data_IF_121869306262
#
_entry.id   IF_121869306262
#
_cell.length_a   1.000
_cell.length_b   1.000
_cell.length_c   1.000
_cell.angle_alpha   90.00
_cell.angle_beta   90.00
_cell.angle_gamma   90.00
#
_symmetry.space_group_name_H-M   'P 1'
#
loop_
_entity.id
_entity.type
_entity.pdbx_description
1 polymer ?
#
# COMPACT_ATOMS: atom_id res chain seq x y z
N UNK A 1 2.99 -11.50 32.37
CA UNK A 1 3.79 -10.75 32.56
C UNK A 1 4.34 -9.76 31.38
N UNK A 2 4.36 -8.81 32.33
CA UNK A 2 3.98 -7.38 30.58
C UNK A 2 5.53 -6.45 31.09
N UNK A 3 6.50 -6.56 30.50
CA UNK A 3 7.71 -6.07 30.47
C UNK A 3 7.38 -4.66 29.55
N UNK A 4 6.86 -3.36 30.02
CA UNK A 4 6.65 -2.32 29.35
C UNK A 4 8.14 -1.84 29.09
N UNK A 5 9.21 -2.24 27.81
CA UNK A 5 9.66 -1.38 27.59
C UNK A 5 9.90 0.40 27.04
N UNK A 6 9.55 0.90 28.28
CA UNK A 6 9.08 2.67 27.87
C UNK A 6 10.18 3.19 27.31
N UNK A 7 10.24 3.29 26.26
CA UNK A 7 11.08 3.72 24.88
C UNK A 7 11.02 5.67 24.87
N UNK A 8 11.84 6.31 24.75
CA UNK A 8 11.90 7.72 24.62
C UNK A 8 11.60 7.99 23.66
N UNK A 9 11.70 9.08 23.02
CA UNK A 9 11.83 10.26 22.12
C UNK A 9 13.21 10.64 21.73
N UNK A 10 13.91 10.44 22.69
CA UNK A 10 15.13 10.88 23.36
C UNK A 10 16.10 9.81 23.02
N UNK A 11 15.44 8.61 22.82
CA UNK A 11 17.41 7.55 22.52
C UNK A 11 17.34 7.57 21.12
N UNK A 12 16.56 8.17 20.63
CA UNK A 12 16.92 8.34 18.82
C UNK A 12 17.00 6.40 18.27
N UNK A 13 16.42 5.98 19.04
CA UNK A 13 16.16 4.61 17.97
C UNK A 13 15.56 4.06 17.01
N UNK A 14 16.11 3.86 16.53
CA UNK A 14 16.50 3.42 14.91
C UNK A 14 14.93 2.22 14.52
N UNK A 15 14.23 2.64 13.87
CA UNK A 15 12.65 2.54 13.59
C UNK A 15 12.72 0.31 13.74
N UNK A 16 13.97 -0.43 12.91
CA UNK A 16 14.06 -1.76 12.71
C UNK A 16 14.78 -2.10 14.13
N UNK A 17 15.48 -1.43 15.27
CA UNK A 17 15.49 -1.80 16.58
C UNK A 17 14.61 -1.90 17.48
N UNK A 18 13.69 -0.60 17.37
CA UNK A 18 12.43 -0.51 17.93
C UNK A 18 11.48 -1.77 17.52
N UNK A 19 10.83 -2.16 15.93
CA UNK A 19 10.69 -3.21 15.78
C UNK A 19 10.71 -4.62 16.25
N UNK A 20 12.47 -4.68 16.34
CA UNK A 20 13.56 -6.25 16.49
C UNK A 20 12.49 -6.20 18.38
N UNK A 21 12.80 -5.15 18.97
CA UNK A 21 12.91 -5.18 20.68
C UNK A 21 11.24 -5.20 20.88
N UNK A 22 10.16 -4.71 20.16
CA UNK A 22 9.00 -4.73 20.88
C UNK A 22 7.92 -5.75 19.76
N UNK A 23 8.15 -6.39 18.93
CA UNK A 23 7.53 -7.41 17.60
C UNK A 23 6.47 -6.42 17.85
N UNK A 24 6.94 -5.77 17.57
CA UNK A 24 5.22 -4.95 16.74
C UNK A 24 5.57 -5.01 15.40
N UNK A 25 4.23 -5.27 14.38
CA UNK A 25 4.26 -5.04 13.17
C UNK A 25 4.28 -3.99 12.21
N UNK A 26 5.51 -4.01 11.37
CA UNK A 26 6.02 -2.80 10.87
C UNK A 26 4.63 -1.88 10.24
N UNK A 27 4.26 -0.65 10.25
CA UNK A 27 3.23 -0.32 9.90
C UNK A 27 3.03 -0.01 8.32
N UNK A 28 4.43 0.56 7.52
CA UNK A 28 4.31 0.07 6.00
C UNK A 28 3.51 -0.93 6.02
N UNK A 29 3.98 -2.75 6.25
CA UNK A 29 3.71 -3.69 6.08
C UNK A 29 2.56 -3.98 6.20
N UNK A 30 1.94 -3.06 7.41
CA UNK A 30 0.90 -2.98 7.48
C UNK A 30 -0.03 -2.47 6.78
N UNK A 31 0.18 -1.17 5.89
CA UNK A 31 -0.46 -0.03 5.10
C UNK A 31 -0.63 -0.99 4.25
N UNK A 32 0.53 -1.45 3.69
CA UNK A 32 0.46 -2.11 2.58
C UNK A 32 -0.28 -3.45 2.03
N UNK A 33 -0.42 -4.23 3.19
CA UNK A 33 -1.01 -5.26 3.32
C UNK A 33 -2.97 -5.09 3.20
N UNK A 34 -3.65 -3.92 4.49
CA UNK A 34 -4.64 -3.43 4.03
C UNK A 34 -5.48 -2.83 3.18
N UNK A 35 -4.17 -1.76 2.03
CA UNK A 35 -4.29 -1.53 0.81
C UNK A 35 -4.94 -2.52 -0.20
N UNK A 36 -4.23 -3.13 -0.30
CA UNK A 36 -3.49 -4.61 -1.17
C UNK A 36 -5.51 -5.46 -0.84
N UNK A 37 -5.80 -5.18 0.37
CA UNK A 37 -7.23 -5.86 0.72
C UNK A 37 -8.71 -5.21 0.33
N UNK A 38 -8.08 -4.22 0.34
CA UNK A 38 -9.41 -3.33 0.54
C UNK A 38 -9.40 -3.20 -1.16
N UNK A 39 -8.49 -3.08 -1.70
CA UNK A 39 -8.46 -2.87 -3.99
C UNK A 39 -9.04 -4.16 -3.64
N UNK A 40 -8.88 -5.68 -3.40
CA UNK A 40 -9.26 -7.09 -4.07
C UNK A 40 -11.11 -6.76 -3.20
N UNK A 41 -11.52 -6.29 -1.94
CA UNK A 41 -13.02 -6.64 -1.82
C UNK A 41 -13.34 -5.15 -2.20
N UNK A 42 -13.10 -4.21 -3.14
CA UNK A 42 -14.00 -3.41 -3.90
C UNK A 42 -14.53 -4.00 -5.17
N UNK A 43 -12.99 -4.59 -5.79
CA UNK A 43 -13.24 -5.40 -7.00
C UNK A 43 -13.85 -6.02 -7.14
N UNK A 44 -14.42 -6.96 -5.97
CA UNK A 44 -15.52 -7.71 -5.87
C UNK A 44 -16.95 -7.22 -5.56
N UNK A 45 -16.92 -6.66 -5.04
CA UNK A 45 -18.19 -5.74 -4.64
C UNK A 45 -18.98 -5.46 -5.71
N UNK A 46 -20.32 -5.88 -6.20
CA UNK A 46 -21.49 -5.30 -6.90
C UNK A 46 -22.29 -4.69 -7.01
N UNK A 47 -22.25 -4.09 -5.66
CA UNK A 47 -23.56 -2.78 -4.93
C UNK A 47 -23.79 -1.73 -5.31
N UNK A 48 -22.73 -1.30 -6.91
CA UNK A 48 -22.77 -0.31 -7.47
C UNK A 48 -22.41 1.38 -7.02
N UNK A 49 -21.46 0.58 -5.67
CA UNK A 49 -20.78 1.60 -4.72
C UNK A 49 -19.86 2.62 -5.17
N UNK A 50 -19.36 4.19 -4.78
CA UNK A 50 -18.93 4.73 -5.63
C UNK A 50 -17.20 4.43 -5.64
N UNK A 51 -16.87 3.17 -5.00
CA UNK A 51 -15.89 2.53 -4.32
C UNK A 51 -14.80 1.99 -5.61
N UNK A 52 -15.66 1.76 -6.28
CA UNK A 52 -14.76 0.90 -7.64
C UNK A 52 -14.78 2.29 -9.14
N UNK A 53 -15.71 3.43 -8.43
CA UNK A 53 -15.64 4.84 -9.58
C UNK A 53 -13.98 5.05 -8.84
N UNK A 54 -14.04 5.00 -7.67
CA UNK A 54 -12.57 6.17 -7.08
C UNK A 54 -11.17 5.22 -7.19
N UNK A 55 -11.54 4.29 -7.54
CA UNK A 55 -10.25 3.20 -7.74
C UNK A 55 -9.91 3.27 -9.30
N UNK A 56 -10.73 3.51 -10.25
CA UNK A 56 -10.72 3.92 -11.91
C UNK A 56 -10.64 5.14 -12.26
N UNK A 57 -10.80 6.15 -11.02
CA UNK A 57 -10.88 7.59 -11.47
C UNK A 57 -9.83 8.04 -11.68
N UNK A 58 -9.80 8.96 -13.22
CA UNK A 58 -9.53 9.55 -13.79
C UNK A 58 -9.60 11.05 -14.17
N UNK A 59 -9.26 11.68 -13.62
CA UNK A 59 -9.53 12.90 -14.42
C UNK A 59 -9.41 13.53 -15.65
N UNK A 60 -10.06 13.98 -16.46
CA UNK A 60 -10.32 13.74 -18.00
C UNK A 60 -10.12 15.28 -18.07
N UNK A 61 -10.63 16.27 -17.40
CA UNK A 61 -10.10 18.17 -17.48
C UNK A 61 -8.82 18.36 -17.60
N UNK A 62 -8.59 18.98 -18.45
CA UNK A 62 -7.08 19.64 -18.45
C UNK A 62 -5.55 18.84 -18.62
N UNK A 63 -4.75 19.68 -19.35
CA UNK A 63 -3.23 19.74 -20.13
C UNK A 63 -2.07 18.89 -18.90
N UNK A 64 -2.03 18.22 -18.99
CA UNK A 64 -1.21 17.33 -17.36
C UNK A 64 0.23 17.91 -18.09
N UNK A 65 1.04 18.45 -16.63
CA UNK A 65 2.44 19.11 -17.22
C UNK A 65 3.54 17.75 -17.86
N UNK A 66 4.52 18.17 -18.32
CA UNK A 66 5.19 17.10 -19.07
C UNK A 66 6.31 16.20 -18.13
N UNK A 67 6.06 15.55 -17.79
CA UNK A 67 6.71 14.82 -16.57
C UNK A 67 6.42 13.77 -15.92
N UNK A 68 7.08 12.56 -15.47
CA UNK A 68 6.76 11.19 -14.47
C UNK A 68 5.21 11.44 -13.75
N UNK A 69 4.28 10.82 -14.74
CA UNK A 69 2.94 11.37 -13.75
C UNK A 69 3.10 10.35 -12.74
N UNK A 70 2.09 11.00 -11.50
CA UNK A 70 2.40 10.35 -10.21
C UNK A 70 1.81 8.98 -10.79
N UNK A 71 2.07 7.56 -9.83
CA UNK A 71 1.53 6.45 -10.09
C UNK A 71 0.21 6.86 -9.27
N UNK A 72 -0.71 6.51 -10.90
CA UNK A 72 -1.69 6.29 -9.89
C UNK A 72 -2.59 5.12 -9.08
N UNK A 73 -3.28 4.89 -8.18
CA UNK A 73 -3.64 3.76 -7.06
C UNK A 73 -3.57 2.73 -7.73
N UNK A 74 -4.27 2.48 -8.95
CA UNK A 74 -4.28 1.19 -9.66
C UNK A 74 -3.15 0.88 -10.30
N UNK A 75 -1.91 2.08 -10.63
CA UNK A 75 -1.09 1.89 -11.14
C UNK A 75 0.12 0.56 -10.54
N UNK A 76 0.40 0.88 -9.11
CA UNK A 76 0.93 -0.28 -8.56
C UNK A 76 0.21 -1.23 -8.02
N UNK A 77 -0.76 -1.52 -7.86
CA UNK A 77 -1.94 -3.49 -8.39
C UNK A 77 -1.51 -3.86 -9.72
N UNK A 78 -1.42 -2.94 -10.73
CA UNK A 78 -1.42 -3.60 -11.89
C UNK A 78 -0.42 -3.66 -12.51
N UNK A 79 0.71 -3.20 -11.68
CA UNK A 79 2.39 -3.76 -11.76
C UNK A 79 2.14 -5.01 -11.37
N UNK A 80 1.87 -5.37 -10.31
CA UNK A 80 2.01 -6.54 -9.75
C UNK A 80 1.09 -8.18 -10.12
N UNK A 81 -0.57 -7.10 -10.42
CA UNK A 81 -1.77 -8.18 -10.64
C UNK A 81 -1.87 -8.02 -12.09
N UNK A 82 -1.00 -7.27 -12.79
CA UNK A 82 -1.19 -7.09 -14.49
C UNK A 82 -2.67 -6.13 -14.79
N UNK A 83 -2.86 -5.62 -16.38
CA UNK A 83 -3.80 -4.92 -16.30
C UNK A 83 -5.01 -6.02 -15.94
N UNK A 84 -5.10 -6.97 -15.85
CA UNK A 84 -6.67 -7.87 -15.55
C UNK A 84 -6.73 -7.85 -14.37
N UNK A 85 -5.91 -7.88 -13.24
CA UNK A 85 -6.43 -7.64 -11.49
C UNK A 85 -7.59 -7.04 -11.59
N UNK A 86 -8.94 -6.37 -11.85
CA UNK A 86 -10.07 -7.00 -11.70
C UNK A 86 -10.70 -8.24 -12.04
N UNK A 87 -10.19 -9.21 -12.87
CA UNK A 87 -10.03 -10.43 -12.72
C UNK A 87 -9.62 -11.39 -12.04
N UNK A 88 -8.21 -11.10 -11.73
CA UNK A 88 -7.30 -11.62 -10.57
C UNK A 88 -7.96 -11.69 -9.66
N UNK A 89 -8.40 -10.25 -9.06
CA UNK A 89 -9.18 -10.36 -7.67
C UNK A 89 -10.20 -10.87 -7.44
N UNK A 90 -11.10 -11.27 -8.11
CA UNK A 90 -11.72 -12.39 -8.48
C UNK A 90 -11.80 -13.78 -7.73
N UNK A 91 -10.29 -14.33 -8.35
CA UNK A 91 -10.27 -15.66 -7.36
C UNK A 91 -9.56 -14.97 -5.96
N UNK A 92 -9.63 -15.59 -5.23
CA UNK A 92 -9.34 -15.28 -3.44
C UNK A 92 -8.16 -15.63 -3.86
N UNK A 93 -7.73 -16.88 -4.24
CA UNK A 93 -6.10 -17.98 -3.93
C UNK A 93 -4.62 -16.92 -4.52
N UNK A 94 -5.37 -16.67 -6.16
CA UNK A 94 -4.32 -15.99 -6.91
C UNK A 94 -4.35 -14.49 -6.41
N UNK A 95 -5.37 -13.70 -5.67
CA UNK A 95 -5.38 -12.66 -4.99
C UNK A 95 -4.02 -12.55 -3.63
N UNK A 96 -4.89 -13.57 -2.92
CA UNK A 96 -3.97 -13.81 -1.80
C UNK A 96 -2.45 -14.02 -1.49
N UNK A 97 -1.94 -14.83 -3.16
CA UNK A 97 -0.65 -14.84 -3.41
C UNK A 97 0.23 -13.81 -3.90
N UNK A 98 -0.36 -13.55 -4.55
CA UNK A 98 0.16 -11.98 -5.48
C UNK A 98 0.45 -10.79 -3.90
N UNK A 99 -0.29 -10.91 -2.84
CA UNK A 99 -0.55 -10.05 -1.65
C UNK A 99 1.23 -9.58 -1.21
N UNK A 100 1.72 -11.05 -0.92
CA UNK A 100 3.07 -10.99 -0.54
C UNK A 100 3.74 -10.49 -1.53
N UNK A 101 4.64 -10.39 -2.70
CA UNK A 101 4.90 -9.74 -3.56
C UNK A 101 4.99 -7.90 -3.67
N UNK A 102 3.46 -7.51 -3.48
CA UNK A 102 3.13 -6.26 -3.01
C UNK A 102 3.43 -5.37 -2.01
N UNK A 103 3.74 -6.45 -1.24
CA UNK A 103 4.12 -6.10 0.31
C UNK A 103 5.90 -5.73 -0.27
N UNK A 104 5.86 -6.90 -0.59
CA UNK A 104 7.50 -6.57 -0.56
C UNK A 104 8.02 -5.73 -1.42
N UNK A 105 7.55 -5.21 -2.82
CA UNK A 105 7.80 -4.57 -3.39
C UNK A 105 7.59 -2.98 -2.80
N UNK A 106 6.86 -2.50 -1.83
CA UNK A 106 6.52 -1.39 -1.22
C UNK A 106 7.90 -1.54 0.27
N UNK A 107 7.86 -2.48 0.79
CA UNK A 107 9.28 -2.56 2.27
C UNK A 107 10.53 -2.67 1.48
N UNK A 108 11.22 -3.23 0.15
CA UNK A 108 12.10 -3.32 -0.28
C UNK A 108 12.59 -1.75 -0.42
N UNK A 109 11.22 -0.79 -1.70
CA UNK A 109 11.59 0.51 -1.99
C UNK A 109 12.19 1.49 -0.84
N UNK A 110 11.08 1.36 0.24
CA UNK A 110 11.18 2.12 1.57
C UNK A 110 12.56 2.69 2.20
N UNK A 111 13.72 2.72 1.66
CA UNK A 111 14.66 3.10 1.61
C UNK A 111 14.99 4.38 1.08
N UNK A 112 14.32 4.75 0.11
CA UNK A 112 14.86 5.67 -0.57
C UNK A 112 13.47 6.81 -1.05
N UNK A 113 12.35 6.74 -0.61
CA UNK A 113 11.08 7.39 -1.10
C UNK A 113 9.74 7.86 0.20
N UNK A 114 11.20 8.18 1.38
CA UNK A 114 9.96 8.58 2.47
C UNK A 114 10.33 10.15 2.66
N UNK A 115 10.74 11.10 1.71
CA UNK A 115 10.93 12.35 1.28
C UNK A 115 9.26 13.11 0.52
N UNK A 116 8.61 12.40 0.44
CA UNK A 116 7.89 13.18 -0.43
C UNK A 116 5.91 13.17 0.26
N UNK A 117 5.97 13.13 1.38
CA UNK A 117 5.08 13.70 2.39
C UNK A 117 5.09 15.01 3.13
N UNK A 118 5.94 15.73 2.76
CA UNK A 118 5.99 16.89 3.29
C UNK A 118 5.82 18.47 2.52
N UNK A 119 5.28 18.00 1.62
CA UNK A 119 4.14 19.44 1.06
C UNK A 119 2.60 19.12 0.56
N UNK A 120 2.19 18.94 2.14
CA UNK A 120 0.43 19.60 2.43
C UNK A 120 0.76 20.33 3.79
#
# INVERSE_FOLDING_TARGET
>A
MSVAASFSLRDQIKNEEFFRRTRVTDIAQRVTKLKWQWAGHIARRTDGRWGLKVLEWRPRTGKRSVGRPPTRWTGDIRRVAGSRWRQASQDRVLWNSLQKTYVQQWTSIGGHDDDDYDDM
#
